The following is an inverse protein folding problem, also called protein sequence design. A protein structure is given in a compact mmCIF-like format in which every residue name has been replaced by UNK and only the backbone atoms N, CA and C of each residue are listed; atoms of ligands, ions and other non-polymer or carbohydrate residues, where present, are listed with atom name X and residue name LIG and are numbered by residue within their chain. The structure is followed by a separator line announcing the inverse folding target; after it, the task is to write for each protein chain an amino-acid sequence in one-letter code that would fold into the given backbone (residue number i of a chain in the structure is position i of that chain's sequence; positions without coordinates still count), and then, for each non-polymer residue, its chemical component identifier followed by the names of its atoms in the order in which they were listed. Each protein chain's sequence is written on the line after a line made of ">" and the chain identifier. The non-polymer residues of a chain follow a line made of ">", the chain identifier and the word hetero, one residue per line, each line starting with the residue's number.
data_IF_592421256474
#
_entry.id   IF_592421256474
#
_cell.length_a   1.000
_cell.length_b   1.000
_cell.length_c   1.000
_cell.angle_alpha   90.00
_cell.angle_beta   90.00
_cell.angle_gamma   90.00
#
_symmetry.space_group_name_H-M   'P 1'
#
loop_
_entity.id
_entity.type
_entity.pdbx_description
1 polymer ?
#
# COMPACT_ATOMS: atom_id res chain seq x y z
N UNK A 1 3.34 8.78 -10.97
CA UNK A 1 3.50 8.26 -9.78
C UNK A 1 1.88 7.31 -10.56
N UNK A 2 2.01 5.92 -10.11
CA UNK A 2 0.80 5.14 -10.93
C UNK A 2 0.77 3.90 -9.72
N UNK A 3 0.10 2.84 -9.28
CA UNK A 3 -0.06 2.03 -9.05
C UNK A 3 -0.15 0.45 -10.06
N UNK A 4 0.45 0.64 -10.80
CA UNK A 4 0.22 0.02 -12.36
C UNK A 4 1.74 -1.16 -11.96
N UNK A 5 1.18 -2.45 -12.26
CA UNK A 5 2.17 -3.10 -11.74
C UNK A 5 2.34 -3.83 -10.13
N UNK A 6 1.81 -3.01 -9.26
CA UNK A 6 1.24 -3.38 -8.02
C UNK A 6 0.52 -4.72 -7.77
N UNK A 7 1.10 -5.85 -7.19
CA UNK A 7 -0.02 -6.75 -6.56
C UNK A 7 -1.29 -6.10 -5.87
N UNK A 8 -1.13 -5.49 -4.79
CA UNK A 8 -2.34 -4.43 -4.48
C UNK A 8 -1.99 -3.00 -5.47
N UNK A 9 -3.06 -2.82 -5.84
CA UNK A 9 -2.78 -1.62 -6.49
C UNK A 9 -4.38 -0.68 -6.23
N UNK A 10 -5.17 -0.95 -5.02
CA UNK A 10 -6.22 -0.44 -5.16
C UNK A 10 -6.37 -0.16 -3.14
N UNK A 11 -7.00 0.60 -3.14
CA UNK A 11 -7.21 0.50 -1.45
C UNK A 11 -8.03 0.00 -0.99
N UNK A 12 -9.38 -0.88 -1.97
CA UNK A 12 -10.13 -1.58 -1.26
C UNK A 12 -9.68 -2.66 -1.11
N UNK A 13 -8.83 -3.27 -1.91
CA UNK A 13 -8.17 -4.73 -2.34
C UNK A 13 -7.26 -4.62 -0.77
N UNK A 14 -6.64 -3.62 -0.56
CA UNK A 14 -5.28 -3.04 0.56
C UNK A 14 -6.15 -3.53 1.95
N UNK A 15 -7.77 -2.79 1.71
CA UNK A 15 -8.01 -3.15 3.39
C UNK A 15 -9.00 -4.71 3.40
N UNK A 16 -8.90 -4.99 1.98
CA UNK A 16 -9.59 -6.17 2.57
C UNK A 16 -8.43 -7.24 3.03
N UNK A 17 -7.32 -7.36 2.14
CA UNK A 17 -5.92 -7.97 2.55
C UNK A 17 -5.84 -7.76 4.03
N UNK A 18 -5.34 -6.34 4.52
CA UNK A 18 -5.48 -6.25 6.22
C UNK A 18 -6.16 -6.64 6.67
N UNK A 19 -7.68 -7.09 6.56
CA UNK A 19 -8.47 -7.54 7.47
C UNK A 19 -8.44 -9.00 7.58
N UNK A 20 -8.32 -9.35 6.50
CA UNK A 20 -8.14 -10.96 6.34
C UNK A 20 -6.58 -11.16 6.94
N UNK A 21 -5.70 -10.73 6.81
CA UNK A 21 -4.45 -11.35 7.66
C UNK A 21 -5.10 -10.60 8.89
N UNK A 22 -5.36 -9.97 9.49
CA UNK A 22 -5.88 -9.62 11.16
C UNK A 22 -6.78 -10.55 11.77
N UNK A 23 -7.87 -11.51 11.04
CA UNK A 23 -8.48 -12.68 10.72
C UNK A 23 -7.86 -13.83 10.63
N UNK A 24 -6.37 -14.12 10.69
CA UNK A 24 -5.52 -15.02 10.65
C UNK A 24 -6.36 -15.99 8.81
N UNK A 25 -6.76 -15.66 8.44
CA UNK A 25 -7.49 -16.10 6.61
C UNK A 25 -6.08 -16.68 5.99
N UNK A 26 -4.85 -16.51 6.59
CA UNK A 26 -3.85 -16.69 5.80
C UNK A 26 -2.71 -17.32 6.05
N UNK A 27 -2.42 -18.13 5.25
CA UNK A 27 -1.40 -19.37 6.10
C UNK A 27 0.14 -18.27 6.70
N UNK A 28 1.31 -18.72 6.81
CA UNK A 28 1.91 -17.97 7.30
C UNK A 28 2.97 -17.33 6.62
N UNK A 29 2.99 -18.35 4.88
CA UNK A 29 3.48 -18.25 3.70
C UNK A 29 3.06 -17.15 3.05
N UNK A 30 1.40 -17.14 3.19
CA UNK A 30 0.80 -15.85 2.35
C UNK A 30 0.30 -14.87 3.48
N UNK A 31 0.29 -14.94 4.24
CA UNK A 31 0.87 -13.74 5.17
C UNK A 31 1.91 -12.82 4.95
N UNK A 32 3.06 -13.38 4.76
CA UNK A 32 4.61 -12.75 4.69
C UNK A 32 4.45 -12.21 3.07
N UNK A 33 3.80 -13.04 1.75
CA UNK A 33 3.67 -11.85 0.91
C UNK A 33 2.62 -10.85 0.92
N UNK A 34 1.36 -11.19 1.45
CA UNK A 34 0.88 -9.91 1.23
C UNK A 34 1.06 -9.38 1.95
N UNK A 35 1.66 -9.36 3.41
CA UNK A 35 2.53 -7.99 3.93
C UNK A 35 3.48 -7.26 3.26
N UNK A 36 4.05 -8.11 2.03
CA UNK A 36 5.18 -7.27 1.63
C UNK A 36 4.60 -6.69 0.32
N UNK A 37 3.61 -7.42 -0.22
CA UNK A 37 2.50 -6.35 -1.46
C UNK A 37 2.15 -5.59 -0.52
N UNK A 38 1.46 -5.05 0.47
CA UNK A 38 0.65 -4.16 1.56
C UNK A 38 1.99 -3.48 1.34
N UNK A 39 2.68 -3.44 2.16
CA UNK A 39 3.58 -2.48 2.19
C UNK A 39 4.46 -1.94 1.11
N UNK A 40 4.60 -2.58 -0.42
CA UNK A 40 5.24 -1.94 -1.70
C UNK A 40 3.42 -0.33 -2.08
N UNK A 41 2.72 -1.42 -1.22
CA UNK A 41 1.41 -0.22 -1.69
C UNK A 41 0.99 1.02 -0.68
N UNK A 42 1.79 0.64 0.42
CA UNK A 42 1.56 1.51 1.41
C UNK A 42 2.65 2.90 1.47
N UNK A 43 3.88 2.20 0.60
CA UNK A 43 5.09 2.89 0.38
C UNK A 43 4.57 3.91 -0.16
N UNK A 44 3.76 3.36 -1.45
CA UNK A 44 3.34 4.50 -2.95
C UNK A 44 2.51 5.79 -2.51
N UNK A 45 1.43 4.77 -1.39
CA UNK A 45 1.00 6.07 -0.62
C UNK A 45 1.60 7.18 -0.10
N UNK A 46 2.71 6.69 0.41
CA UNK A 46 3.44 7.64 1.89
C UNK A 46 4.14 8.59 0.68
N UNK A 47 5.00 7.91 -0.59
CA UNK A 47 5.49 8.68 -1.41
C UNK A 47 4.82 9.63 -2.53
N UNK A 48 3.98 9.55 -2.30
CA UNK A 48 2.56 10.54 -3.02
C UNK A 48 2.64 11.48 -1.95
N UNK A 49 2.29 11.67 -0.75
CA UNK A 49 1.86 12.55 -0.16
C UNK A 49 3.19 13.35 0.23
N UNK A 50 4.66 12.90 -0.11
CA UNK A 50 5.62 13.60 0.36
C UNK A 50 5.85 14.48 -1.19
N UNK A 51 5.72 13.86 -2.26
CA UNK A 51 5.77 14.72 -3.71
C UNK A 51 5.05 15.70 -3.84
N UNK A 52 3.42 15.65 -3.13
CA UNK A 52 2.37 16.53 -2.83
C UNK A 52 3.03 17.43 -1.98
N UNK A 53 3.47 17.29 -0.90
CA UNK A 53 4.20 17.98 0.14
C UNK A 53 5.43 19.11 -0.89
N UNK A 54 6.20 18.55 -1.54
CA UNK A 54 7.03 19.24 -1.90
C UNK A 54 6.66 20.16 -3.00
N UNK A 55 5.68 19.93 -3.69
CA UNK A 55 4.83 20.81 -4.55
C UNK A 55 4.33 22.16 -4.09
N UNK A 56 3.48 22.04 -3.27
CA UNK A 56 2.98 22.36 -2.20
C UNK A 56 3.85 23.72 -1.77
N UNK A 57 5.01 23.20 -1.33
CA UNK A 57 6.14 23.75 -0.61
C UNK A 57 6.65 24.93 -1.97
N UNK A 58 6.34 24.43 -3.24
CA UNK A 58 6.95 25.84 -3.72
C UNK A 58 6.20 26.85 -4.09
N UNK A 59 5.02 27.08 -3.87
CA UNK A 59 3.63 27.98 -3.30
C UNK A 59 3.28 28.79 -2.18
N UNK A 60 4.90 28.86 -1.40
CA UNK A 60 4.58 29.48 0.15
C UNK A 60 6.04 30.49 0.28
#
# INVERSE_FOLDING_TARGET
>A
MSYDGLKIGDGSNAMAAFAYMAMGRYSAEEMALVRENLLEYCGQDTMAMVRLHEKLGEYV
#
